data_IF_367033409185
#
_entry.id   IF_367033409185
#
_cell.length_a   1.000
_cell.length_b   1.000
_cell.length_c   1.000
_cell.angle_alpha   90.00
_cell.angle_beta   90.00
_cell.angle_gamma   90.00
#
_symmetry.space_group_name_H-M   'P 1'
#
loop_
_entity.id
_entity.type
_entity.pdbx_description
1 polymer ?
#
# COMPACT_ATOMS: atom_id res chain seq x y z
N UNK A 1 23.53 22.86 -22.08
CA UNK A 1 22.34 22.17 -22.53
C UNK A 1 21.52 21.92 -21.11
N UNK A 2 20.49 22.22 -21.27
CA UNK A 2 19.61 21.89 -19.55
C UNK A 2 18.52 20.34 -20.05
N UNK A 3 19.45 19.58 -19.23
CA UNK A 3 18.37 17.95 -18.83
C UNK A 3 16.87 18.61 -18.42
N UNK A 4 16.01 18.61 -19.87
CA UNK A 4 14.50 18.47 -19.16
C UNK A 4 14.26 17.07 -19.27
N UNK A 5 14.88 16.47 -17.94
CA UNK A 5 14.10 14.96 -17.70
C UNK A 5 12.64 15.73 -16.76
N UNK A 6 11.86 14.96 -17.68
CA UNK A 6 10.49 15.15 -16.79
C UNK A 6 10.50 13.46 -15.65
N UNK A 7 10.85 14.21 -14.38
CA UNK A 7 11.49 12.78 -13.70
C UNK A 7 10.16 11.73 -13.60
N UNK A 8 10.68 10.53 -14.42
CA UNK A 8 9.65 9.45 -13.58
C UNK A 8 9.75 9.30 -12.07
N UNK A 9 8.87 9.75 -11.19
CA UNK A 9 8.75 9.75 -9.83
C UNK A 9 8.85 8.12 -9.50
N UNK A 10 7.97 7.41 -10.01
CA UNK A 10 8.48 5.65 -10.14
C UNK A 10 7.16 5.08 -11.04
N UNK A 11 7.51 4.01 -11.56
CA UNK A 11 6.37 3.09 -12.15
C UNK A 11 6.41 1.62 -11.83
N UNK A 12 5.17 1.43 -11.66
CA UNK A 12 4.59 -0.29 -11.42
C UNK A 12 3.38 -0.38 -10.94
N UNK A 13 2.82 -1.18 -9.78
CA UNK A 13 1.52 -1.45 -9.17
C UNK A 13 1.01 -0.84 -7.82
N UNK A 14 0.38 -0.30 -8.15
CA UNK A 14 -0.14 -0.22 -6.36
C UNK A 14 -1.65 -0.24 -6.02
N UNK A 15 -2.16 -1.49 -6.25
CA UNK A 15 -3.47 -1.61 -5.52
C UNK A 15 -3.69 -1.39 -3.99
N UNK A 16 -4.29 -0.21 -3.75
CA UNK A 16 -4.91 -0.26 -2.18
C UNK A 16 -6.24 -0.98 -1.47
N UNK A 17 -6.28 -0.90 -0.77
CA UNK A 17 -7.69 -1.66 0.26
C UNK A 17 -8.03 0.09 1.63
N UNK A 18 -9.18 -0.27 1.34
CA UNK A 18 -9.88 0.43 2.75
C UNK A 18 -11.21 -0.93 3.15
N UNK A 19 -10.98 -1.30 4.32
CA UNK A 19 -11.89 -2.11 4.72
C UNK A 19 -12.38 -1.29 5.94
N UNK A 20 -13.83 -1.01 5.91
CA UNK A 20 -14.73 -0.24 6.72
C UNK A 20 -15.79 -0.87 7.78
N UNK A 21 -15.76 -0.92 8.94
CA UNK A 21 -16.64 -1.45 9.87
C UNK A 21 -18.05 -1.71 9.61
N UNK A 22 -18.74 -2.88 9.98
CA UNK A 22 -19.92 -2.87 9.27
C UNK A 22 -20.86 -2.25 9.42
N UNK A 23 -21.79 -1.38 8.16
CA UNK A 23 -22.30 -0.36 8.57
C UNK A 23 -22.37 0.93 8.64
N UNK A 24 -21.06 1.04 9.02
CA UNK A 24 -20.64 2.69 9.02
C UNK A 24 -19.51 2.85 8.07
N UNK A 25 -19.27 4.36 7.87
CA UNK A 25 -17.94 4.64 7.01
C UNK A 25 -16.45 4.90 7.63
N UNK A 26 -16.65 3.80 8.73
CA UNK A 26 -15.44 3.91 9.88
C UNK A 26 -14.43 2.84 9.09
N UNK A 27 -13.70 3.74 8.61
CA UNK A 27 -12.19 2.82 8.52
C UNK A 27 -11.54 2.42 9.84
N UNK A 28 -11.35 0.47 9.22
CA UNK A 28 -10.73 -0.58 10.32
C UNK A 28 -9.30 -1.68 9.97
N UNK A 29 -9.60 -0.98 8.63
CA UNK A 29 -8.03 -1.57 8.14
C UNK A 29 -7.42 -0.71 6.73
N UNK A 30 -6.60 -0.41 6.22
CA UNK A 30 -6.09 -0.05 5.26
C UNK A 30 -5.06 -0.89 4.35
N UNK A 31 -4.80 -0.94 3.52
CA UNK A 31 -3.84 -1.63 2.94
C UNK A 31 -3.46 -0.68 1.62
N UNK A 32 -1.77 -0.80 1.57
CA UNK A 32 -1.57 0.01 0.04
C UNK A 32 -0.26 -1.34 0.14
N UNK A 33 -0.41 -1.88 -1.06
CA UNK A 33 0.67 -2.67 -1.79
C UNK A 33 1.33 -1.65 -3.06
N UNK A 34 3.11 -1.82 -3.39
CA UNK A 34 3.17 -1.33 -3.84
C UNK A 34 4.43 -2.43 -4.73
N UNK A 35 4.93 -1.88 -5.90
CA UNK A 35 5.72 -2.93 -6.44
C UNK A 35 5.95 -2.11 -7.41
N UNK A 36 7.44 -1.21 -7.25
CA UNK A 36 8.40 -0.16 -7.52
C UNK A 36 9.19 -0.93 -8.75
N UNK A 37 9.47 -0.98 -9.57
CA UNK A 37 10.36 -1.38 -11.28
C UNK A 37 10.82 -0.29 -11.57
N UNK A 38 10.42 0.54 -11.36
CA UNK A 38 11.57 2.03 -11.98
C UNK A 38 11.34 2.99 -10.87
N UNK A 39 12.49 3.31 -10.09
CA UNK A 39 12.58 4.54 -9.30
C UNK A 39 13.76 4.93 -8.75
N UNK A 40 13.79 6.57 -8.28
CA UNK A 40 15.55 6.41 -7.96
C UNK A 40 16.23 5.40 -6.99
N UNK A 41 15.29 4.85 -5.95
CA UNK A 41 15.32 4.42 -4.71
C UNK A 41 15.79 2.88 -4.99
N UNK A 42 15.52 2.40 -6.91
CA UNK A 42 15.84 1.00 -7.16
C UNK A 42 14.89 0.07 -7.07
N UNK A 43 14.25 -1.12 -7.57
CA UNK A 43 13.44 -2.27 -7.46
C UNK A 43 12.97 -2.21 -5.94
N UNK A 44 11.42 -2.46 -5.86
CA UNK A 44 11.30 -3.17 -4.65
C UNK A 44 9.84 -3.13 -4.28
N UNK A 45 9.53 -3.60 -3.26
CA UNK A 45 8.19 -4.09 -2.87
C UNK A 45 8.17 -3.13 -1.36
N UNK A 46 6.90 -2.83 -1.51
CA UNK A 46 6.31 -1.92 0.33
C UNK A 46 4.51 -2.59 0.42
N UNK A 47 4.49 -3.23 1.48
CA UNK A 47 2.97 -3.07 2.15
C UNK A 47 2.73 -2.15 2.91
N UNK A 48 2.09 -1.54 2.87
CA UNK A 48 1.80 -0.33 3.84
C UNK A 48 0.20 -0.84 4.65
N UNK A 49 0.52 -1.65 5.72
CA UNK A 49 -0.41 -2.12 6.56
C UNK A 49 -1.09 -1.19 7.41
N UNK A 50 -2.26 -0.68 8.22
CA UNK A 50 -2.86 -0.08 8.68
C UNK A 50 -3.54 -1.16 9.73
N UNK A 51 -4.31 -0.85 10.89
CA UNK A 51 -5.34 -1.23 11.76
C UNK A 51 -5.51 -0.74 12.78
N UNK A 52 -7.06 -0.51 12.46
CA UNK A 52 -7.54 0.17 13.72
C UNK A 52 -7.56 -0.65 15.00
N UNK A 53 -7.25 0.57 16.59
CA UNK A 53 -6.71 -0.61 17.77
C UNK A 53 -8.22 -1.08 18.14
N UNK A 54 -8.39 -2.28 18.29
CA UNK A 54 -9.65 -3.33 18.71
C UNK A 54 -10.29 -3.82 17.13
N UNK A 55 -10.60 -3.31 16.49
CA UNK A 55 -11.36 -3.35 15.10
C UNK A 55 -11.51 -4.80 14.20
N UNK A 56 -9.95 -5.04 14.54
CA UNK A 56 -9.26 -6.30 13.55
C UNK A 56 -8.85 -7.42 14.76
N UNK A 57 -8.71 -8.58 14.75
CA UNK A 57 -7.83 -9.77 15.60
C UNK A 57 -6.41 -9.47 15.42
N UNK A 58 -6.02 -8.33 16.27
CA UNK A 58 -4.23 -7.87 15.85
C UNK A 58 -3.43 -8.59 15.25
N UNK A 59 -3.31 -9.60 15.75
CA UNK A 59 -2.03 -10.98 15.55
C UNK A 59 -1.21 -10.29 16.41
N UNK A 60 0.31 -10.55 15.70
CA UNK A 60 1.36 -9.97 15.84
C UNK A 60 1.72 -8.81 15.51
N UNK A 61 0.68 -8.03 14.73
CA UNK A 61 0.66 -6.72 13.63
C UNK A 61 0.72 -5.69 14.53
N UNK A 62 -0.44 -5.58 15.91
CA UNK A 62 -0.31 -4.40 16.27
C UNK A 62 -1.15 -3.89 15.71
N UNK A 63 -0.79 -2.20 15.66
CA UNK A 63 -1.58 -0.91 14.30
C UNK A 63 -0.80 -1.21 13.33
N UNK A 64 -0.59 -2.33 12.74
CA UNK A 64 -0.16 -2.83 11.43
C UNK A 64 1.53 -2.39 11.14
N UNK A 65 1.67 -1.86 9.99
CA UNK A 65 3.60 -2.12 9.41
C UNK A 65 3.56 -1.83 8.42
N UNK A 66 5.08 -1.30 8.18
CA UNK A 66 5.34 -0.95 6.65
C UNK A 66 6.52 -2.07 6.21
N UNK A 67 5.88 -3.47 5.95
CA UNK A 67 6.71 -4.19 5.05
C UNK A 67 7.23 -4.38 3.62
N UNK A 68 9.04 -4.47 3.58
CA UNK A 68 9.42 -4.02 2.32
C UNK A 68 10.89 -5.00 2.30
N UNK A 69 11.22 -5.23 1.20
CA UNK A 69 12.57 -5.49 1.20
C UNK A 69 13.35 -4.81 0.30
N UNK A 70 12.75 -3.08 0.51
CA UNK A 70 13.39 -2.04 -0.04
C UNK A 70 13.37 -0.86 1.30
N UNK A 71 13.72 -0.77 2.43
CA UNK A 71 12.87 0.40 3.21
C UNK A 71 13.60 1.65 2.82
N UNK A 72 14.59 2.03 1.98
CA UNK A 72 14.90 3.20 0.98
C UNK A 72 13.50 3.65 -0.07
N UNK A 73 12.92 2.36 -0.22
CA UNK A 73 12.12 3.16 -1.59
C UNK A 73 10.71 3.17 -0.60
N UNK A 74 10.85 2.26 0.41
CA UNK A 74 9.60 2.01 1.23
C UNK A 74 9.19 3.81 1.81
N UNK A 75 10.47 4.27 2.76
CA UNK A 75 10.66 5.19 3.21
C UNK A 75 9.85 6.70 2.36
N UNK A 76 10.22 6.78 1.03
CA UNK A 76 9.74 7.47 0.39
C UNK A 76 8.42 7.71 -0.41
N UNK A 77 8.03 6.39 -0.39
CA UNK A 77 6.47 6.12 -0.76
C UNK A 77 5.70 6.74 0.60
N UNK A 78 6.47 6.62 1.59
CA UNK A 78 5.36 7.47 2.96
C UNK A 78 5.35 8.49 3.45
N UNK A 79 6.25 9.03 2.91
CA UNK A 79 6.54 10.20 2.92
C UNK A 79 6.50 11.44 2.01
N UNK A 80 6.48 10.69 1.11
CA UNK A 80 6.01 11.73 -0.43
C UNK A 80 4.74 11.45 -1.12
N UNK A 81 4.31 9.96 -1.15
CA UNK A 81 3.25 9.77 -1.90
C UNK A 81 2.12 9.34 -1.37
N UNK A 82 2.29 8.37 -0.08
CA UNK A 82 0.84 8.06 0.97
C UNK A 82 -0.19 9.93 0.96
N UNK A 83 0.80 10.53 1.39
CA UNK A 83 0.01 11.41 1.92
C UNK A 83 -0.97 12.60 0.34
N UNK A 84 -1.02 11.75 0.01
CA UNK A 84 -2.04 12.27 -1.44
C UNK A 84 -2.56 11.10 -2.19
N UNK A 85 -3.04 10.20 -1.04
CA UNK A 85 -4.14 9.05 -1.22
C UNK A 85 -5.60 9.89 0.14
N UNK A 86 -6.22 10.01 0.19
CA UNK A 86 -7.21 10.50 0.92
C UNK A 86 -7.67 9.13 2.18
N UNK A 87 -7.01 7.95 1.84
CA UNK A 87 -7.93 7.00 3.03
C UNK A 87 -6.47 7.26 3.76
N UNK A 88 -5.11 7.52 3.49
CA UNK A 88 -4.32 7.71 4.50
C UNK A 88 -4.25 9.40 5.47
N UNK A 89 -5.35 10.11 5.21
CA UNK A 89 -5.40 11.34 5.69
C UNK A 89 -5.35 11.42 7.07
N UNK A 90 -6.25 10.33 7.81
CA UNK A 90 -6.56 10.74 8.92
C UNK A 90 -5.82 9.47 9.72
N UNK A 91 -4.69 8.77 9.39
CA UNK A 91 -4.13 7.47 9.58
C UNK A 91 -2.78 7.99 10.13
N UNK A 92 -2.34 7.48 11.10
CA UNK A 92 -0.68 7.60 11.36
C UNK A 92 0.29 6.64 11.12
N UNK A 93 0.33 7.02 9.54
CA UNK A 93 1.35 5.87 8.70
C UNK A 93 2.59 6.00 8.67
N UNK A 94 3.15 7.45 9.29
CA UNK A 94 4.18 7.58 9.70
C UNK A 94 5.04 7.01 10.73
N UNK A 95 4.43 6.69 12.15
CA UNK A 95 4.16 6.07 13.13
C UNK A 95 4.47 4.28 12.93
N UNK A 96 4.09 3.97 11.78
CA UNK A 96 4.64 2.57 11.33
C UNK A 96 5.59 1.74 11.65
N UNK A 97 6.01 0.63 12.02
CA UNK A 97 7.42 0.14 11.94
C UNK A 97 7.72 -0.13 10.60
N UNK A 98 8.91 0.06 10.59
CA UNK A 98 9.65 -0.62 9.55
C UNK A 98 10.07 -1.85 9.66
N UNK A 99 9.48 -3.05 8.93
CA UNK A 99 9.90 -4.27 8.90
C UNK A 99 10.39 -4.99 7.48
N UNK A 100 11.52 -5.50 7.33
CA UNK A 100 12.02 -6.63 6.72
C UNK A 100 11.07 -7.57 6.11
N UNK A 101 10.91 -7.51 5.04
CA UNK A 101 10.05 -8.86 4.73
C UNK A 101 9.78 -8.60 3.22
N UNK A 102 9.46 -10.29 2.27
CA UNK A 102 9.44 -9.99 1.32
C UNK A 102 7.60 -10.22 0.63
N UNK A 103 7.61 -9.36 0.07
CA UNK A 103 6.15 -9.14 -0.44
C UNK A 103 6.03 -9.81 -1.95
N UNK A 104 4.84 -10.49 -1.67
CA UNK A 104 4.05 -11.09 -3.48
C UNK A 104 2.81 -10.96 -3.15
N UNK A 105 2.41 -10.78 -4.41
CA UNK A 105 1.36 -10.60 -5.06
C UNK A 105 0.90 -11.75 -5.78
N UNK A 106 -0.48 -11.94 -5.85
CA UNK A 106 -1.43 -13.09 -7.37
C UNK A 106 -2.37 -12.18 -7.40
N UNK A 107 -3.03 -12.20 -8.41
CA UNK A 107 -4.37 -11.79 -8.95
C UNK A 107 -5.14 -12.61 -10.16
N UNK A 108 -6.03 -13.58 -9.40
CA UNK A 108 -6.24 -14.49 -10.43
C UNK A 108 -7.85 -13.94 -11.82
N UNK A 109 -8.00 -12.34 -11.50
CA UNK A 109 -9.30 -12.08 -12.39
C UNK A 109 -10.16 -11.44 -11.33
N UNK A 110 -10.34 -12.74 -10.54
CA UNK A 110 -11.42 -12.44 -9.09
C UNK A 110 -10.84 -11.88 -7.78
N UNK A 111 -9.88 -12.38 -7.17
CA UNK A 111 -9.27 -12.36 -6.06
C UNK A 111 -7.54 -11.72 -5.70
N UNK A 112 -7.31 -10.41 -6.05
CA UNK A 112 -6.15 -9.97 -5.57
C UNK A 112 -5.46 -10.35 -4.49
N UNK A 113 -4.27 -10.62 -4.15
CA UNK A 113 -3.74 -11.63 -2.66
C UNK A 113 -2.58 -10.64 -2.50
N UNK A 114 -2.25 -10.45 -1.60
CA UNK A 114 -0.43 -10.10 -1.54
C UNK A 114 -0.03 -10.30 0.19
N UNK A 115 0.86 -11.10 -0.08
CA UNK A 115 1.66 -12.02 1.08
C UNK A 115 2.81 -10.77 1.64
N UNK A 116 2.72 -10.40 3.01
CA UNK A 116 3.93 -10.33 3.10
C UNK A 116 4.86 -10.91 4.10
N UNK A 117 5.51 -11.52 3.91
CA UNK A 117 6.60 -12.53 5.04
C UNK A 117 7.70 -11.83 5.33
N UNK A 118 7.75 -11.87 6.76
CA UNK A 118 8.75 -11.34 7.80
C UNK A 118 9.60 -12.30 8.29
N UNK A 119 10.40 -12.08 9.00
CA UNK A 119 11.54 -12.99 9.93
C UNK A 119 10.71 -14.06 10.86
N UNK A 120 9.65 -13.95 11.26
CA UNK A 120 9.21 -14.67 12.22
C UNK A 120 7.23 -14.40 12.40
N UNK A 121 6.59 -13.52 11.08
CA UNK A 121 5.69 -13.60 11.12
C UNK A 121 5.38 -13.39 9.52
N UNK A 122 3.87 -13.62 9.03
CA UNK A 122 3.14 -13.20 7.75
C UNK A 122 2.13 -12.67 8.02
N UNK A 123 1.57 -11.89 7.05
CA UNK A 123 0.17 -11.41 7.24
C UNK A 123 0.00 -11.97 5.65
N UNK A 124 -1.35 -12.18 5.36
CA UNK A 124 -1.99 -12.07 4.01
C UNK A 124 -3.13 -11.49 3.44
N UNK A 125 -2.95 -10.31 2.61
CA UNK A 125 -4.14 -9.54 2.54
C UNK A 125 -5.52 -9.97 1.80
N UNK A 126 -6.03 -10.35 1.39
CA UNK A 126 -7.08 -10.47 0.06
C UNK A 126 -8.26 -9.11 -0.21
N UNK A 127 -8.49 -8.91 -1.60
CA UNK A 127 -9.51 -8.33 -2.20
C UNK A 127 -10.04 -9.18 -2.81
N UNK A 128 -11.53 -9.06 -2.02
CA UNK A 128 -12.25 -10.11 -2.95
C UNK A 128 -13.78 -9.47 -3.02
N UNK A 129 -14.42 -8.92 -3.96
CA UNK A 129 -15.79 -8.60 -3.90
C UNK A 129 -16.00 -7.61 -3.45
N UNK A 130 -15.41 -6.37 -4.54
CA UNK A 130 -15.06 -4.51 -3.73
C UNK A 130 -16.66 -4.05 -3.87
N UNK A 131 -16.50 -3.50 -2.57
CA UNK A 131 -18.09 -2.89 -3.17
C UNK A 131 -18.05 -1.33 -3.79
N UNK A 132 -16.98 -0.89 -4.32
CA UNK A 132 -16.40 0.41 -4.92
C UNK A 132 -15.04 0.13 -5.17
N UNK A 133 -14.90 1.02 -6.41
CA UNK A 133 -13.54 0.62 -7.18
C UNK A 133 -13.70 1.98 -7.78
N UNK A 134 -12.41 2.48 -7.37
CA UNK A 134 -11.68 3.63 -8.11
C UNK A 134 -11.39 3.93 -9.26
N UNK A 135 -12.23 5.01 -10.21
CA UNK A 135 -11.82 5.02 -11.32
C UNK A 135 -11.15 6.49 -11.12
N UNK A 136 -10.34 6.39 -11.88
CA UNK A 136 -9.41 7.62 -12.28
C UNK A 136 -9.83 8.31 -13.31
N UNK A 137 -10.85 9.24 -13.55
CA UNK A 137 -11.54 10.09 -15.10
C UNK A 137 -10.25 10.87 -15.32
N UNK A 138 -9.73 10.86 -16.39
CA UNK A 138 -8.89 12.17 -16.81
C UNK A 138 -9.14 12.58 -17.59
N UNK A 139 -10.58 14.12 -17.81
CA UNK A 139 -10.64 14.48 -18.94
C UNK A 139 -9.79 14.56 -20.27
N UNK A 140 -8.11 14.43 -20.16
CA UNK A 140 -7.62 14.90 -20.83
C UNK A 140 -6.58 13.86 -21.01
N UNK A 141 -6.72 12.61 -21.10
CA UNK A 141 -5.75 11.50 -21.31
C UNK A 141 -6.22 10.89 -22.97
N UNK A 142 -5.30 11.20 -23.46
CA UNK A 142 -5.60 10.90 -24.91
C UNK A 142 -5.50 8.96 -25.23
N UNK A 143 -6.83 8.86 -25.82
CA UNK A 143 -7.43 7.06 -26.04
C UNK A 143 -6.51 6.79 -26.94
#
# INVERSE_FOLDING_TARGET
MVQTERPVLMSGENPGLTLYAPGTDEAVAIVSYWYCTDSPFGVGHALVLWLAEGAVPVGPWGAGGILTDNQPLAAALVNRLTRHFPEFSAVPVAGLPYIEARCQHTYDGAIYRVTGQAADREVTVEWQSPLERKRIVWPAFPA
#
